data_IF_850239040757
#
_entry.id   IF_850239040757
#
_cell.length_a   1.000
_cell.length_b   1.000
_cell.length_c   1.000
_cell.angle_alpha   90.00
_cell.angle_beta   90.00
_cell.angle_gamma   90.00
#
_symmetry.space_group_name_H-M   'P 1'
#
loop_
_entity.id
_entity.type
_entity.pdbx_description
1 polymer ?
#
# COMPACT_ATOMS: atom_id res chain seq x y z
N UNK A 1 110.12 69.63 26.77
CA UNK A 1 109.01 69.35 25.60
C UNK A 1 108.86 68.88 24.00
N UNK A 2 109.35 67.52 24.13
CA UNK A 2 109.14 66.21 23.50
C UNK A 2 109.02 65.08 23.75
N UNK A 3 108.94 64.54 24.98
CA UNK A 3 107.95 63.18 25.79
C UNK A 3 107.08 63.63 26.53
N UNK A 4 105.78 64.21 25.69
CA UNK A 4 104.47 64.31 25.95
C UNK A 4 103.48 63.80 25.24
N UNK A 5 104.33 64.04 24.49
CA UNK A 5 103.65 64.01 23.00
C UNK A 5 103.62 62.43 22.46
N UNK A 6 104.15 61.64 22.68
CA UNK A 6 104.29 60.09 22.25
C UNK A 6 103.25 59.39 22.94
N UNK A 7 103.15 59.55 24.03
CA UNK A 7 101.86 58.43 25.00
C UNK A 7 100.22 59.37 24.54
N UNK A 8 99.97 60.46 23.67
CA UNK A 8 98.98 60.69 23.69
C UNK A 8 98.43 60.09 22.24
N UNK A 9 99.03 59.23 21.26
CA UNK A 9 99.42 58.59 20.25
C UNK A 9 98.35 57.43 20.08
N UNK A 10 99.20 56.53 21.02
CA UNK A 10 99.21 55.45 21.15
C UNK A 10 97.52 55.01 21.70
N UNK A 11 97.26 56.04 22.79
CA UNK A 11 96.09 56.15 23.44
C UNK A 11 94.56 56.51 22.25
N UNK A 12 95.08 57.20 20.71
CA UNK A 12 94.51 57.39 19.96
C UNK A 12 94.01 56.05 18.58
N UNK A 13 94.60 55.41 18.78
CA UNK A 13 94.67 54.56 17.68
C UNK A 13 94.40 53.14 18.06
N UNK A 14 93.79 52.86 19.46
CA UNK A 14 93.03 51.78 20.26
C UNK A 14 91.98 52.31 20.57
N UNK A 15 91.64 53.18 20.23
CA UNK A 15 90.34 53.86 20.79
C UNK A 15 89.62 53.89 18.94
N UNK A 16 89.95 54.09 18.24
CA UNK A 16 89.68 54.06 16.62
C UNK A 16 89.45 52.69 15.76
N UNK A 17 89.73 51.37 16.60
CA UNK A 17 89.72 49.85 15.88
C UNK A 17 88.71 49.80 16.89
N UNK A 18 87.69 49.91 17.76
CA UNK A 18 86.18 49.59 18.12
C UNK A 18 85.27 49.79 17.84
N UNK A 19 85.41 50.66 16.76
CA UNK A 19 83.87 51.53 16.55
C UNK A 19 84.08 50.84 15.42
N UNK A 20 84.36 49.75 14.96
CA UNK A 20 83.58 49.51 13.20
C UNK A 20 82.46 47.93 14.14
N UNK A 21 82.24 48.56 14.88
CA UNK A 21 81.08 47.43 14.82
C UNK A 21 79.99 47.23 13.94
N UNK A 22 80.15 46.74 13.16
CA UNK A 22 79.30 46.64 12.05
C UNK A 22 78.26 46.60 12.47
N UNK A 23 77.21 47.46 12.18
CA UNK A 23 75.64 47.57 12.37
C UNK A 23 75.25 46.43 11.59
N UNK A 24 75.04 45.51 12.35
CA UNK A 24 74.28 44.81 11.47
C UNK A 24 72.76 44.82 12.09
N UNK A 25 72.04 44.96 10.84
CA UNK A 25 70.44 45.65 11.20
C UNK A 25 69.62 44.40 11.92
N UNK A 26 68.94 44.58 12.63
CA UNK A 26 68.28 43.90 13.07
C UNK A 26 66.83 43.43 12.51
N UNK A 27 67.24 43.57 11.20
CA UNK A 27 66.15 43.31 10.13
C UNK A 27 65.96 41.44 10.27
N UNK A 28 66.98 40.99 9.97
CA UNK A 28 66.75 39.71 10.15
C UNK A 28 66.26 38.87 10.79
N UNK A 29 65.83 39.33 12.37
CA UNK A 29 65.39 38.58 13.31
C UNK A 29 63.75 39.10 12.81
N UNK A 30 63.54 39.95 12.54
CA UNK A 30 62.44 39.95 12.52
C UNK A 30 61.98 39.46 10.83
N UNK A 31 62.58 39.11 9.89
CA UNK A 31 62.59 38.58 8.60
C UNK A 31 62.04 36.95 9.04
N UNK A 32 62.83 36.15 10.30
CA UNK A 32 62.82 35.22 10.12
C UNK A 32 62.11 34.69 11.67
N UNK A 33 61.67 35.91 12.49
CA UNK A 33 59.80 35.61 12.52
C UNK A 33 59.19 35.63 12.33
N UNK A 34 58.69 36.28 11.13
CA UNK A 34 58.12 36.50 9.94
C UNK A 34 57.81 34.73 9.29
N UNK A 35 59.16 34.46 8.67
CA UNK A 35 59.16 33.20 8.19
C UNK A 35 59.05 31.99 8.96
N UNK A 36 58.84 32.14 9.91
CA UNK A 36 58.40 31.09 11.43
C UNK A 36 56.92 30.92 11.65
N UNK A 37 56.86 32.22 11.69
CA UNK A 37 55.20 32.46 11.79
C UNK A 37 54.24 32.47 10.92
N UNK A 38 54.70 32.31 9.44
CA UNK A 38 54.36 31.69 8.43
C UNK A 38 54.13 29.95 7.80
N UNK A 39 55.44 29.57 8.47
CA UNK A 39 55.44 28.18 8.35
C UNK A 39 54.89 27.58 9.63
N UNK A 40 54.42 28.14 10.39
CA UNK A 40 53.47 27.66 11.93
C UNK A 40 52.31 27.83 11.40
N UNK A 41 52.44 28.76 10.77
CA UNK A 41 50.50 29.24 9.88
C UNK A 41 49.83 28.13 9.18
N UNK A 42 51.38 28.10 8.31
CA UNK A 42 51.13 26.81 7.15
C UNK A 42 51.03 25.26 7.92
N UNK A 43 51.44 25.26 8.68
CA UNK A 43 51.77 23.61 9.29
C UNK A 43 50.32 23.43 10.17
N UNK A 44 49.85 24.93 10.72
CA UNK A 44 48.31 24.26 11.53
C UNK A 44 47.14 24.07 10.36
N UNK A 45 47.71 24.84 9.34
CA UNK A 45 46.18 24.62 8.31
C UNK A 45 46.25 23.62 7.61
N UNK A 46 47.36 23.21 7.37
CA UNK A 46 47.70 21.47 6.93
C UNK A 46 47.58 20.55 7.90
N UNK A 47 47.60 20.75 9.35
CA UNK A 47 47.10 19.45 10.49
C UNK A 47 45.90 20.22 10.29
N UNK A 48 44.72 20.95 10.27
CA UNK A 48 43.64 21.06 10.35
C UNK A 48 42.81 20.68 9.29
N UNK A 49 43.25 20.88 7.62
CA UNK A 49 42.74 20.51 6.71
C UNK A 49 42.72 18.35 6.97
N UNK A 50 44.15 18.28 7.01
CA UNK A 50 44.21 16.47 7.40
C UNK A 50 43.30 16.12 8.34
N UNK A 51 43.08 17.13 9.75
CA UNK A 51 41.60 16.42 10.65
C UNK A 51 40.94 16.05 9.97
N UNK A 52 40.27 17.25 9.03
CA UNK A 52 38.84 17.31 8.44
C UNK A 52 38.65 16.63 7.40
N UNK A 53 39.73 15.95 6.49
CA UNK A 53 39.74 14.65 5.90
C UNK A 53 39.74 13.76 6.36
N UNK A 54 40.74 13.39 7.35
CA UNK A 54 40.63 12.02 8.12
C UNK A 54 38.76 12.05 8.70
N UNK A 55 38.68 12.51 9.18
CA UNK A 55 36.86 12.87 9.63
C UNK A 55 36.02 12.57 8.86
N UNK A 56 36.31 13.09 7.45
CA UNK A 56 35.39 12.80 6.26
C UNK A 56 35.27 10.97 5.86
N UNK A 57 36.92 10.83 5.83
CA UNK A 57 36.57 9.34 5.21
C UNK A 57 36.18 8.71 6.00
N UNK A 58 36.66 8.75 7.43
CA UNK A 58 35.52 7.50 8.44
C UNK A 58 34.25 7.91 8.35
N UNK A 59 33.64 9.32 8.52
CA UNK A 59 32.14 9.61 8.17
C UNK A 59 31.66 8.74 7.45
N UNK A 60 32.06 8.87 5.92
CA UNK A 60 31.86 8.29 4.94
C UNK A 60 32.04 6.51 4.58
N UNK A 61 33.26 6.30 5.46
CA UNK A 61 33.47 4.25 5.79
C UNK A 61 32.09 3.79 6.32
N UNK A 62 31.88 5.21 7.57
CA UNK A 62 30.35 4.24 8.14
C UNK A 62 29.20 4.84 7.64
N UNK A 63 29.24 5.80 6.50
CA UNK A 63 27.58 5.96 6.21
C UNK A 63 27.54 4.97 5.06
N UNK A 64 28.87 4.28 4.33
CA UNK A 64 28.67 2.81 3.29
C UNK A 64 28.66 1.73 4.38
N UNK A 65 29.02 1.21 5.21
CA UNK A 65 28.74 0.79 6.04
C UNK A 65 27.00 0.26 6.71
N UNK A 66 26.93 1.84 6.80
CA UNK A 66 24.93 1.69 7.02
C UNK A 66 24.48 1.59 6.12
N UNK A 67 24.68 2.45 4.49
CA UNK A 67 24.18 1.58 3.52
C UNK A 67 23.78 0.04 3.01
N UNK A 68 25.00 -0.29 3.08
CA UNK A 68 25.24 -2.17 3.11
C UNK A 68 24.51 -2.84 4.45
N UNK A 69 24.16 -1.75 5.65
CA UNK A 69 23.43 -2.67 6.63
C UNK A 69 21.77 -2.63 6.62
N UNK A 70 21.37 -1.40 5.73
CA UNK A 70 20.24 -1.20 5.46
C UNK A 70 19.93 -2.35 4.18
N UNK A 71 20.71 -2.34 3.38
CA UNK A 71 20.38 -3.03 2.16
C UNK A 71 20.39 -4.61 2.15
N UNK A 72 21.04 -5.42 3.39
CA UNK A 72 21.16 -6.66 3.82
C UNK A 72 20.01 -6.69 4.83
N UNK A 73 19.05 -5.80 5.34
CA UNK A 73 17.84 -5.92 5.85
C UNK A 73 17.02 -6.06 5.07
N UNK A 74 16.94 -5.42 3.84
CA UNK A 74 16.17 -5.52 2.76
C UNK A 74 15.70 -6.78 2.54
N UNK A 75 17.29 -7.35 2.12
CA UNK A 75 17.37 -8.86 1.26
C UNK A 75 16.56 -9.67 2.24
N UNK A 76 17.19 -9.97 3.93
CA UNK A 76 16.91 -10.59 5.24
C UNK A 76 14.89 -10.73 4.58
N UNK A 77 14.46 -9.45 4.26
CA UNK A 77 12.71 -9.10 4.15
C UNK A 77 12.65 -9.74 3.38
N UNK A 78 13.39 -9.58 1.91
CA UNK A 78 12.87 -10.22 0.94
C UNK A 78 12.92 -12.03 1.15
N UNK A 79 14.13 -12.66 1.55
CA UNK A 79 14.21 -13.60 1.59
C UNK A 79 13.74 -14.43 2.53
N UNK A 80 12.89 -13.57 3.40
CA UNK A 80 11.75 -14.68 4.23
C UNK A 80 10.06 -13.82 3.58
N UNK A 81 10.34 -13.39 2.75
CA UNK A 81 8.91 -13.19 1.94
C UNK A 81 8.78 -14.17 0.83
N UNK A 82 9.67 -14.93 0.14
CA UNK A 82 9.86 -15.05 -0.57
C UNK A 82 9.32 -17.22 -0.32
N UNK A 83 9.73 -17.42 1.04
CA UNK A 83 9.42 -18.66 1.37
C UNK A 83 8.00 -19.12 1.25
N UNK A 84 7.88 -20.34 1.68
CA UNK A 84 6.12 -20.87 1.74
C UNK A 84 5.39 -19.97 3.09
N UNK A 85 3.94 -20.06 2.45
CA UNK A 85 2.99 -19.43 3.80
C UNK A 85 3.43 -20.36 5.19
N UNK A 86 3.73 -21.61 4.83
CA UNK A 86 4.11 -22.59 6.15
C UNK A 86 5.12 -22.39 6.49
N UNK A 87 6.37 -22.39 6.24
CA UNK A 87 7.84 -21.75 6.70
C UNK A 87 7.32 -20.98 7.37
N UNK A 88 6.94 -19.22 6.38
CA UNK A 88 7.27 -18.28 7.28
C UNK A 88 6.33 -18.09 8.56
N UNK A 89 4.87 -19.52 8.86
CA UNK A 89 4.58 -19.25 9.78
C UNK A 89 5.83 -20.29 10.87
N UNK A 90 6.51 -21.05 10.65
CA UNK A 90 7.15 -21.64 11.53
C UNK A 90 8.55 -20.94 11.54
N UNK A 91 8.91 -20.35 11.39
CA UNK A 91 9.56 -18.59 11.92
C UNK A 91 8.83 -18.48 12.35
N UNK A 92 7.89 -18.39 12.64
CA UNK A 92 7.71 -16.75 13.75
C UNK A 92 6.43 -15.94 13.22
N UNK A 93 6.31 -15.66 12.22
CA UNK A 93 5.80 -14.78 10.99
C UNK A 93 5.96 -13.60 11.31
N UNK A 94 5.63 -12.95 10.15
CA UNK A 94 6.28 -11.41 9.35
C UNK A 94 5.79 -10.15 10.42
N UNK A 95 4.70 -10.16 10.93
CA UNK A 95 4.04 -9.49 11.59
C UNK A 95 4.89 -9.01 13.31
N UNK A 96 5.03 -9.58 14.03
CA UNK A 96 6.03 -9.43 14.93
C UNK A 96 6.81 -10.51 15.69
N UNK A 97 7.86 -10.30 15.15
CA UNK A 97 9.20 -11.30 15.62
C UNK A 97 10.29 -11.09 15.72
N UNK A 98 10.77 -10.57 17.15
CA UNK A 98 11.50 -10.27 17.58
C UNK A 98 13.11 -10.94 17.54
N UNK A 99 12.91 -12.59 17.39
CA UNK A 99 14.28 -13.21 17.46
C UNK A 99 14.46 -13.18 16.09
N UNK A 100 13.42 -12.96 14.82
CA UNK A 100 14.20 -13.06 13.54
C UNK A 100 14.57 -11.25 13.42
N UNK A 101 13.32 -9.99 13.37
CA UNK A 101 14.03 -9.15 13.02
C UNK A 101 14.76 -8.05 14.25
N UNK A 102 15.19 -8.35 15.11
CA UNK A 102 15.78 -7.49 16.43
C UNK A 102 17.45 -7.69 16.48
N UNK A 103 17.74 -6.47 16.07
CA UNK A 103 19.31 -6.32 16.21
C UNK A 103 20.16 -7.90 15.49
N UNK A 104 20.14 -8.61 14.24
CA UNK A 104 20.30 -9.04 13.66
C UNK A 104 21.96 -8.83 13.35
N UNK A 105 22.85 -9.75 13.72
CA UNK A 105 24.36 -9.09 13.40
C UNK A 105 24.57 -9.56 11.87
N UNK A 106 25.35 -8.50 11.53
CA UNK A 106 26.18 -8.42 9.99
C UNK A 106 27.66 -8.80 10.38
N UNK A 107 27.36 -10.09 10.25
CA UNK A 107 29.63 -10.87 10.72
C UNK A 107 29.90 -10.17 9.60
N UNK A 108 31.22 -10.20 9.83
CA UNK A 108 31.94 -9.54 9.53
C UNK A 108 33.25 -10.70 10.00
N UNK A 109 33.44 -11.69 9.04
CA UNK A 109 34.29 -12.77 9.54
C UNK A 109 36.09 -11.90 9.48
N UNK A 110 35.93 -10.74 9.54
CA UNK A 110 37.21 -10.27 9.52
C UNK A 110 37.39 -9.56 10.97
N UNK A 111 36.07 -9.12 11.69
CA UNK A 111 36.18 -8.95 13.31
C UNK A 111 36.65 -9.73 14.26
N UNK A 112 36.98 -10.37 14.32
CA UNK A 112 37.82 -11.41 15.16
C UNK A 112 38.77 -10.44 16.11
N UNK A 113 39.59 -9.02 15.44
CA UNK A 113 40.15 -8.53 16.00
C UNK A 113 40.21 -7.06 15.94
N UNK A 114 38.85 -6.73 16.09
CA UNK A 114 38.48 -5.30 16.54
C UNK A 114 37.58 -5.44 17.39
N UNK A 115 37.98 -3.87 18.54
CA UNK A 115 37.33 -3.71 19.96
C UNK A 115 36.13 -3.33 19.59
N UNK A 116 34.85 -3.32 18.73
CA UNK A 116 34.56 -2.74 17.90
C UNK A 116 33.27 -3.58 18.02
N UNK A 117 31.94 -3.27 18.66
CA UNK A 117 30.56 -3.72 18.23
C UNK A 117 30.62 -4.27 16.74
N UNK A 118 29.73 -5.37 16.83
CA UNK A 118 29.52 -5.73 15.45
C UNK A 118 28.23 -4.73 14.91
N UNK A 119 28.26 -4.56 13.64
CA UNK A 119 27.13 -3.93 13.27
C UNK A 119 25.80 -4.70 13.09
N UNK A 120 24.55 -4.12 13.29
CA UNK A 120 23.32 -5.07 13.69
C UNK A 120 22.37 -3.58 12.87
N UNK A 121 21.35 -4.44 12.19
CA UNK A 121 19.98 -4.07 12.25
C UNK A 121 19.22 -4.37 12.66
N UNK A 122 17.61 -3.23 12.78
CA UNK A 122 16.27 -4.18 12.90
C UNK A 122 15.16 -3.88 11.82
N UNK A 123 14.52 -4.62 11.79
CA UNK A 123 13.06 -4.15 11.04
C UNK A 123 12.25 -3.98 11.82
N UNK A 124 11.46 -2.38 12.29
CA UNK A 124 10.85 -1.91 12.76
C UNK A 124 9.49 -1.63 12.15
N UNK A 125 8.26 -1.90 12.91
CA UNK A 125 7.05 -1.11 12.79
C UNK A 125 6.16 -0.55 13.20
N UNK A 126 5.43 0.58 13.09
CA UNK A 126 4.39 1.06 14.73
C UNK A 126 3.70 -0.10 14.84
N UNK A 127 3.35 -0.37 15.95
CA UNK A 127 2.75 -1.04 16.90
C UNK A 127 1.27 0.03 17.40
N UNK A 128 0.00 -0.25 16.11
CA UNK A 128 -0.52 0.37 16.48
C UNK A 128 -2.06 -0.15 17.42
N UNK A 129 -3.18 0.62 17.92
CA UNK A 129 -3.85 -0.02 18.66
C UNK A 129 -5.25 1.02 17.97
N UNK A 130 -6.50 0.45 18.59
CA UNK A 130 -7.69 1.49 18.15
C UNK A 130 -7.70 2.62 18.75
N UNK A 131 -6.70 2.91 19.56
CA UNK A 131 -6.69 4.06 20.12
C UNK A 131 -5.57 5.15 19.58
N UNK A 132 -4.33 4.70 18.95
CA UNK A 132 -3.52 5.38 18.35
C UNK A 132 -2.12 4.20 18.17
N UNK A 133 -0.97 5.11 18.26
CA UNK A 133 0.23 4.34 17.91
C UNK A 133 0.85 3.79 19.27
N UNK A 134 0.88 2.76 19.70
CA UNK A 134 1.78 2.25 20.52
C UNK A 134 3.15 1.33 20.70
N UNK A 135 3.70 2.48 20.23
CA UNK A 135 5.40 2.51 20.21
C UNK A 135 5.56 1.60 18.99
N UNK A 136 6.74 0.52 19.05
CA UNK A 136 7.24 0.08 17.98
C UNK A 136 7.09 -2.15 17.86
N UNK A 137 6.98 -2.13 17.29
CA UNK A 137 7.28 -3.86 16.93
C UNK A 137 8.61 -4.58 16.21
N UNK A 138 8.91 -5.66 16.17
CA UNK A 138 9.80 -5.82 15.07
C UNK A 138 9.09 -6.73 14.02
N UNK A 139 9.20 -6.17 13.05
CA UNK A 139 8.60 -6.95 11.50
C UNK A 139 8.07 -5.99 10.71
N UNK A 140 7.51 -6.33 9.96
CA UNK A 140 7.06 -6.28 8.79
C UNK A 140 5.58 -5.70 8.88
N UNK A 141 4.95 -4.83 8.16
CA UNK A 141 3.74 -4.42 7.66
C UNK A 141 3.43 -4.55 6.36
N UNK A 142 1.87 -4.85 6.04
CA UNK A 142 2.07 -5.08 4.66
C UNK A 142 0.56 -3.64 4.07
N UNK A 143 1.22 -3.33 2.84
CA UNK A 143 0.76 -2.11 2.57
C UNK A 143 -0.59 -2.53 1.96
N UNK A 144 -0.69 -3.61 1.15
CA UNK A 144 -2.11 -4.05 0.81
C UNK A 144 -3.55 -4.26 2.30
N UNK A 145 -2.13 -3.83 3.43
CA UNK A 145 -3.75 -3.25 4.60
C UNK A 145 -4.53 -2.16 4.58
N UNK A 146 -3.49 -1.26 3.59
CA UNK A 146 -3.98 -0.13 3.88
C UNK A 146 -4.47 0.23 2.48
N UNK A 147 -5.65 1.25 2.33
CA UNK A 147 -6.37 2.40 1.11
C UNK A 147 -5.39 2.76 0.49
N UNK A 148 -5.20 1.92 -1.35
CA UNK A 148 -3.95 2.35 -2.01
C UNK A 148 -4.85 3.49 -3.06
N UNK A 149 -4.28 4.40 -2.93
CA UNK A 149 -4.86 5.96 -3.54
C UNK A 149 -4.70 5.88 -5.46
N UNK A 150 -4.28 4.98 -5.66
CA UNK A 150 -3.73 4.42 -7.18
C UNK A 150 -5.32 3.14 -7.52
N UNK A 151 -6.03 2.42 -6.37
CA UNK A 151 -7.49 2.31 -6.93
C UNK A 151 -8.66 2.73 -7.11
N UNK A 152 -8.27 4.36 -6.20
CA UNK A 152 -9.56 4.90 -6.43
C UNK A 152 -10.04 5.47 -7.72
N UNK A 153 -9.24 5.71 -8.72
CA UNK A 153 -9.34 6.10 -9.63
C UNK A 153 -10.36 4.94 -10.50
N UNK A 154 -10.07 3.72 -10.49
CA UNK A 154 -10.52 2.55 -10.83
C UNK A 154 -12.18 1.73 -9.97
N UNK A 155 -12.11 2.31 -9.14
CA UNK A 155 -12.84 2.62 -7.90
C UNK A 155 -14.20 3.28 -8.41
N UNK A 156 -13.71 4.33 -9.16
CA UNK A 156 -14.99 5.89 -9.39
C UNK A 156 -15.22 5.44 -10.99
N UNK A 157 -14.50 4.71 -11.94
CA UNK A 157 -14.74 4.16 -13.03
C UNK A 157 -15.92 3.50 -13.04
N UNK A 158 -15.15 2.00 -11.61
CA UNK A 158 -16.73 1.24 -12.14
C UNK A 158 -18.05 1.70 -11.23
N UNK A 159 -17.74 2.42 -10.13
CA UNK A 159 -19.25 2.89 -9.49
C UNK A 159 -18.82 4.62 -9.10
N UNK A 160 -19.43 5.24 -9.58
CA UNK A 160 -19.42 6.36 -9.41
C UNK A 160 -19.58 6.93 -7.51
N UNK A 161 -18.80 7.92 -7.09
CA UNK A 161 -19.28 7.83 -5.60
C UNK A 161 -18.45 6.89 -4.99
N UNK A 162 -17.83 5.76 -5.34
CA UNK A 162 -16.99 4.46 -4.65
C UNK A 162 -15.91 5.48 -3.83
N UNK A 163 -15.04 5.81 -4.50
CA UNK A 163 -13.79 6.24 -4.08
C UNK A 163 -14.11 7.31 -3.00
N UNK A 164 -15.14 8.45 -3.04
CA UNK A 164 -15.47 9.27 -2.03
C UNK A 164 -15.82 8.59 -1.25
N UNK A 165 -16.69 7.77 -1.13
CA UNK A 165 -17.59 7.14 0.08
C UNK A 165 -16.32 6.13 0.64
N UNK A 166 -15.30 5.34 0.14
CA UNK A 166 -13.86 4.62 0.61
C UNK A 166 -13.51 5.74 1.40
N UNK A 167 -12.82 7.16 1.03
CA UNK A 167 -12.57 8.16 1.61
C UNK A 167 -12.91 8.97 3.01
N UNK A 168 -14.26 9.17 2.56
CA UNK A 168 -15.25 9.07 3.89
C UNK A 168 -15.01 8.46 5.04
N UNK A 169 -14.49 6.88 4.43
CA UNK A 169 -14.11 6.16 6.58
C UNK A 169 -13.36 6.43 7.03
N UNK A 170 -11.76 7.76 6.72
CA UNK A 170 -10.89 8.15 7.51
C UNK A 170 -11.16 8.79 8.44
N UNK A 171 -10.91 8.81 9.43
CA UNK A 171 -10.99 9.83 10.45
C UNK A 171 -10.28 11.49 10.16
N UNK A 172 -11.91 12.23 10.72
CA UNK A 172 -11.73 13.24 10.36
C UNK A 172 -11.79 13.50 8.96
N UNK A 173 -11.81 12.91 8.05
CA UNK A 173 -11.99 13.51 6.85
C UNK A 173 -13.55 14.14 6.63
N UNK A 174 -13.69 14.53 5.41
CA UNK A 174 -14.94 15.62 5.22
C UNK A 174 -14.68 15.58 3.30
N UNK A 175 -16.16 16.11 3.44
CA UNK A 175 -16.57 15.93 1.46
C UNK A 175 -15.87 17.00 0.78
N UNK A 176 -14.96 17.87 1.14
CA UNK A 176 -14.20 19.10 1.10
C UNK A 176 -12.81 18.01 0.50
N UNK A 177 -12.10 17.53 1.63
CA UNK A 177 -10.92 17.06 1.75
C UNK A 177 -11.02 16.20 0.59
N UNK A 178 -12.34 15.17 0.74
CA UNK A 178 -12.35 13.75 -0.21
C UNK A 178 -12.61 14.20 -1.80
N UNK A 179 -13.26 15.15 -2.02
CA UNK A 179 -13.81 16.12 -3.31
C UNK A 179 -12.08 16.21 -3.93
N UNK A 180 -11.47 16.94 -3.12
CA UNK A 180 -9.83 17.71 -2.91
C UNK A 180 -9.05 16.70 -3.90
N UNK A 181 -8.87 15.54 -2.82
CA UNK A 181 -7.57 14.73 -3.19
C UNK A 181 -8.38 13.28 -4.33
N UNK A 182 -9.55 13.46 -4.77
CA UNK A 182 -9.80 12.78 -6.13
C UNK A 182 -9.62 13.90 -7.40
N UNK A 183 -9.97 15.07 -7.14
CA UNK A 183 -9.22 16.21 -8.21
C UNK A 183 -7.72 16.17 -8.26
N UNK A 184 -7.45 15.98 -7.41
CA UNK A 184 -5.79 15.87 -7.34
C UNK A 184 -5.51 14.73 -8.01
N UNK A 185 -6.00 13.58 -7.89
CA UNK A 185 -5.56 12.42 -8.61
C UNK A 185 -6.20 11.90 -10.38
N UNK A 186 -7.23 12.47 -10.30
CA UNK A 186 -7.76 12.34 -11.62
C UNK A 186 -7.43 12.95 -12.36
N UNK A 187 -7.56 12.45 -14.01
CA UNK A 187 -6.91 12.99 -15.18
C UNK A 187 -7.14 14.43 -16.00
N UNK A 188 -8.82 14.59 -15.41
CA UNK A 188 -9.33 15.93 -15.78
C UNK A 188 -9.13 17.04 -15.21
N UNK A 189 -9.98 18.37 -15.70
CA UNK A 189 -9.54 19.48 -14.79
C UNK A 189 -10.92 19.80 -14.88
N UNK A 190 -11.90 19.21 -14.54
CA UNK A 190 -13.21 19.02 -14.18
C UNK A 190 -13.69 19.18 -12.58
N UNK A 191 -13.67 20.34 -11.31
CA UNK A 191 -13.66 20.66 -10.45
C UNK A 191 -15.02 19.34 -9.95
N UNK A 192 -14.36 18.88 -8.75
CA UNK A 192 -15.73 17.91 -8.09
C UNK A 192 -16.51 19.70 -7.54
N UNK A 193 -17.80 18.66 -6.64
CA UNK A 193 -18.55 19.93 -5.98
C UNK A 193 -18.08 20.20 -5.12
N UNK A 194 -17.33 19.64 -4.26
CA UNK A 194 -16.46 20.74 -3.33
C UNK A 194 -14.95 20.55 -3.74
N UNK A 195 -14.54 20.05 -4.34
CA UNK A 195 -13.13 19.67 -4.85
C UNK A 195 -12.15 20.87 -5.27
N UNK A 196 -11.16 20.54 -5.65
CA UNK A 196 -9.96 21.90 -6.00
C UNK A 196 -9.27 21.49 -7.52
N UNK A 197 -9.77 22.18 -8.16
CA UNK A 197 -8.88 22.09 -9.85
C UNK A 197 -7.56 22.85 -10.09
N UNK A 198 -6.90 22.86 -10.48
CA UNK A 198 -5.95 23.95 -11.35
C UNK A 198 -6.60 25.18 -10.99
N UNK A 199 -7.43 25.81 -11.19
CA UNK A 199 -8.30 27.21 -11.21
C UNK A 199 -8.32 27.45 -9.34
N UNK A 200 -8.62 26.74 -8.74
CA UNK A 200 -8.50 27.09 -7.18
C UNK A 200 -6.86 27.23 -6.50
N UNK A 201 -6.09 26.58 -6.97
CA UNK A 201 -4.40 26.82 -6.46
C UNK A 201 -4.26 28.02 -7.04
N UNK A 202 -4.59 28.40 -8.62
CA UNK A 202 -3.90 29.58 -9.22
C UNK A 202 -4.33 30.53 -8.57
N UNK A 203 -6.20 30.57 -8.48
CA UNK A 203 -6.83 31.86 -7.72
C UNK A 203 -6.26 31.72 -6.43
N UNK A 204 -5.21 31.21 -5.34
CA UNK A 204 -5.07 31.08 -4.45
C UNK A 204 -3.28 31.67 -4.21
N UNK A 205 -3.17 31.72 -5.34
CA UNK A 205 -1.53 32.43 -6.08
C UNK A 205 -0.85 31.50 -5.76
N UNK A 206 -1.22 30.04 -5.56
CA UNK A 206 -0.08 29.07 -5.34
C UNK A 206 0.57 28.58 -6.93
N UNK A 207 1.95 28.39 -6.64
CA UNK A 207 2.59 28.12 -7.97
C UNK A 207 2.94 26.43 -8.28
N UNK A 208 1.95 25.91 -8.26
CA UNK A 208 1.26 24.48 -8.59
C UNK A 208 -0.16 24.43 -8.63
N UNK A 209 -0.58 23.05 -8.86
CA UNK A 209 -1.68 22.67 -9.19
C UNK A 209 -2.17 21.47 -8.77
N UNK A 210 -3.14 20.47 -8.67
CA UNK A 210 -3.42 18.91 -9.21
C UNK A 210 -2.08 18.09 -9.87
N UNK A 211 -1.86 17.11 -9.40
CA UNK A 211 -0.96 16.55 -9.91
C UNK A 211 -1.69 15.54 -11.61
N UNK A 212 -2.60 15.49 -11.08
CA UNK A 212 -3.87 14.46 -12.33
C UNK A 212 -3.13 13.77 -12.59
N UNK A 213 -2.46 12.84 -11.39
CA UNK A 213 -1.92 11.00 -11.37
C UNK A 213 -1.94 10.88 -9.99
N UNK A 214 -1.91 9.66 -9.97
CA UNK A 214 -1.38 9.44 -8.41
C UNK A 214 -0.18 9.94 -7.62
N UNK A 215 -0.44 10.28 -6.60
CA UNK A 215 0.69 10.83 -5.73
C UNK A 215 1.91 10.60 -5.93
N UNK A 216 2.95 10.79 -5.96
CA UNK A 216 4.66 9.95 -6.00
C UNK A 216 4.77 9.65 -4.52
N UNK A 217 4.70 10.45 -3.76
CA UNK A 217 4.56 10.36 -2.02
C UNK A 217 2.96 10.84 -1.35
N UNK A 218 3.34 10.07 -0.01
CA UNK A 218 1.70 9.77 1.01
C UNK A 218 1.58 11.81 1.41
N UNK A 219 3.28 12.28 1.66
CA UNK A 219 3.20 13.94 2.19
C UNK A 219 3.11 15.21 0.93
N UNK A 220 3.01 14.48 -0.78
CA UNK A 220 2.27 14.90 -1.66
C UNK A 220 1.20 15.74 -0.97
N UNK A 221 0.11 14.68 -0.49
CA UNK A 221 -1.14 15.35 0.27
C UNK A 221 -1.27 16.52 0.75
N UNK A 222 -0.10 17.05 1.50
CA UNK A 222 0.19 18.64 1.74
C UNK A 222 -0.26 18.90 1.42
N UNK A 223 -0.09 19.12 0.27
CA UNK A 223 -0.23 19.84 -1.14
C UNK A 223 -1.91 20.20 -1.59
N UNK A 224 -2.90 19.15 -1.36
CA UNK A 224 -4.21 18.94 -1.48
C UNK A 224 -4.89 20.30 -1.06
N UNK A 225 -6.16 20.78 -1.25
CA UNK A 225 -6.86 21.66 -0.40
C UNK A 225 -7.30 21.11 0.97
N UNK A 226 -7.18 21.80 2.26
CA UNK A 226 -7.34 21.66 3.36
C UNK A 226 -7.39 20.43 4.29
N UNK A 227 -5.95 19.73 3.59
CA UNK A 227 -5.31 18.45 4.24
C UNK A 227 -4.39 19.14 5.35
N UNK A 228 -3.90 18.31 6.13
CA UNK A 228 -3.57 19.35 7.28
C UNK A 228 -2.48 18.25 7.53
N UNK A 229 -0.98 18.60 8.53
CA UNK A 229 -0.47 17.91 8.50
C UNK A 229 -0.31 16.96 10.10
N UNK A 230 -1.25 17.39 11.06
CA UNK A 230 -2.05 16.51 11.55
C UNK A 230 -2.69 15.70 11.31
N UNK A 231 -3.76 15.51 10.56
CA UNK A 231 -4.90 14.82 9.85
C UNK A 231 -3.56 13.41 9.40
N UNK A 232 -2.54 13.88 8.30
CA UNK A 232 -1.70 13.20 7.58
C UNK A 232 -0.73 12.15 8.34
N UNK A 233 -0.11 13.01 9.12
CA UNK A 233 1.04 12.40 10.09
C UNK A 233 0.95 12.65 11.87
N UNK A 234 -0.04 12.81 12.18
CA UNK A 234 -0.86 12.66 13.45
C UNK A 234 -0.10 13.51 14.38
N UNK A 235 0.45 13.53 15.47
CA UNK A 235 0.78 14.12 16.12
C UNK A 235 2.40 13.38 16.87
N UNK A 236 3.12 12.90 16.52
CA UNK A 236 4.27 12.31 16.08
C UNK A 236 5.04 13.49 15.28
N UNK A 237 6.07 14.18 15.62
CA UNK A 237 6.55 15.15 14.53
C UNK A 237 7.55 14.70 14.00
N UNK A 238 8.65 13.60 15.24
CA UNK A 238 10.24 13.18 14.50
C UNK A 238 10.02 11.41 14.01
N UNK A 239 8.50 11.26 14.26
CA UNK A 239 8.43 9.41 13.49
C UNK A 239 9.14 8.99 14.30
N UNK A 240 9.29 8.74 15.76
CA UNK A 240 10.21 8.23 16.34
C UNK A 240 8.81 6.54 17.10
N UNK A 241 7.52 6.92 16.21
CA UNK A 241 6.77 6.29 16.62
C UNK A 241 5.91 6.10 18.09
N UNK A 242 6.66 7.57 18.97
CA UNK A 242 6.20 8.04 20.40
C UNK A 242 5.71 9.37 20.09
N UNK A 243 4.51 9.61 20.77
CA UNK A 243 3.99 11.05 20.96
C UNK A 243 4.86 12.05 22.46
N UNK A 244 5.61 12.68 22.48
CA UNK A 244 6.41 13.25 23.59
C UNK A 244 4.86 14.00 24.22
N UNK A 245 5.54 14.26 25.62
CA UNK A 245 4.54 15.80 26.15
C UNK A 245 4.16 17.08 25.45
N UNK A 246 5.47 17.04 24.80
CA UNK A 246 5.87 18.72 23.81
C UNK A 246 5.17 18.14 22.60
N UNK A 247 4.64 17.46 21.98
CA UNK A 247 4.36 16.75 20.80
C UNK A 247 2.83 16.39 21.35
N UNK A 248 2.44 16.34 22.26
CA UNK A 248 0.85 16.41 22.42
C UNK A 248 0.46 17.28 22.81
N UNK A 249 1.07 18.05 23.32
CA UNK A 249 0.43 19.65 24.06
C UNK A 249 0.82 20.45 22.67
N UNK A 250 1.35 20.45 21.76
CA UNK A 250 1.04 20.81 20.48
C UNK A 250 0.04 20.48 19.14
N UNK A 251 -0.14 18.75 19.48
CA UNK A 251 -1.20 18.47 18.90
C UNK A 251 -2.49 18.82 19.01
N UNK A 252 -2.47 19.17 20.41
CA UNK A 252 -3.84 19.73 21.55
C UNK A 252 -4.36 21.27 20.89
N UNK A 253 -2.80 21.74 20.82
CA UNK A 253 -3.61 23.31 20.28
C UNK A 253 -3.54 23.39 18.51
N UNK A 254 -2.96 21.99 17.49
CA UNK A 254 -3.76 21.97 16.42
C UNK A 254 -5.10 21.81 16.15
N UNK A 255 -5.73 20.49 17.14
CA UNK A 255 -6.91 20.00 17.65
C UNK A 255 -7.88 21.24 17.99
N UNK A 256 -7.51 22.33 18.60
CA UNK A 256 -8.52 23.35 19.44
C UNK A 256 -9.37 23.86 18.30
N UNK A 257 -10.92 23.10 18.57
CA UNK A 257 -11.81 23.41 17.69
C UNK A 257 -12.37 22.08 16.33
N UNK A 258 -11.73 20.97 16.72
CA UNK A 258 -11.90 19.85 15.84
C UNK A 258 -12.53 18.80 16.67
N UNK A 259 -13.31 18.11 16.66
CA UNK A 259 -13.72 17.13 17.94
C UNK A 259 -13.59 15.82 17.16
N UNK A 260 -12.12 15.23 17.66
CA UNK A 260 -12.41 13.63 17.31
C UNK A 260 -10.31 13.97 18.30
N UNK A 261 -10.74 12.42 18.72
CA UNK A 261 -9.92 11.89 19.91
C UNK A 261 -8.83 11.26 18.94
N UNK A 262 -7.87 10.73 20.15
CA UNK A 262 -6.92 10.23 19.07
C UNK A 262 -6.65 9.28 18.33
N UNK A 263 -6.86 9.56 17.23
CA UNK A 263 -7.39 8.59 15.78
C UNK A 263 -5.96 8.15 15.23
N UNK A 264 -5.54 7.27 14.44
CA UNK A 264 -4.78 6.98 13.41
C UNK A 264 -5.10 7.53 12.04
N UNK A 265 -3.39 7.96 12.37
CA UNK A 265 -2.94 9.20 11.05
C UNK A 265 -3.18 8.76 9.80
N UNK A 266 -4.15 9.77 8.70
CA UNK A 266 -4.20 8.87 7.66
C UNK A 266 -2.53 8.12 6.97
N UNK A 267 -1.80 8.53 7.35
CA UNK A 267 -0.18 7.78 6.76
C UNK A 267 -0.18 6.05 7.33
N UNK A 268 -1.05 6.17 8.39
CA UNK A 268 -1.04 4.61 8.84
C UNK A 268 -2.08 3.42 8.03
N UNK A 269 -3.44 4.50 7.24
CA UNK A 269 -4.49 3.66 6.89
C UNK A 269 -4.13 3.87 5.14
N UNK A 270 -3.32 4.99 4.96
CA UNK A 270 -2.92 4.77 3.14
C UNK A 270 -2.17 4.42 2.69
N UNK A 271 -2.15 3.99 1.45
CA UNK A 271 -0.73 3.89 0.92
C UNK A 271 -0.75 4.36 -0.90
N UNK A 272 0.76 4.37 -1.66
CA UNK A 272 0.35 4.54 -3.31
C UNK A 272 0.90 3.38 -3.41
N UNK A 273 1.69 2.39 -2.65
CA UNK A 273 2.00 0.68 -2.98
C UNK A 273 1.15 -0.45 -2.82
N UNK A 274 0.64 -1.18 -3.31
CA UNK A 274 0.19 -2.05 -2.72
C UNK A 274 0.19 -3.81 -3.58
N UNK A 275 0.38 -4.48 -3.50
CA UNK A 275 0.94 -5.97 -4.45
C UNK A 275 0.20 -6.75 -3.86
N UNK A 276 -0.24 -7.86 -4.22
CA UNK A 276 -0.84 -9.02 -3.92
C UNK A 276 -0.51 -10.10 -4.95
N UNK A 277 0.47 -11.29 -4.15
CA UNK A 277 0.50 -12.20 -5.27
C UNK A 277 -0.94 -12.67 -5.48
N UNK A 278 -1.17 -13.18 -6.77
CA UNK A 278 -2.44 -14.24 -6.96
C UNK A 278 -2.14 -15.55 -7.06
N UNK A 279 -2.36 -15.83 -5.70
CA UNK A 279 -1.40 -17.54 -5.43
C UNK A 279 -2.19 -18.23 -4.29
N UNK A 280 -2.49 -18.93 -3.93
CA UNK A 280 -3.26 -19.53 -2.52
C UNK A 280 -1.81 -19.99 -1.56
N UNK A 281 -2.19 -20.40 -0.92
CA UNK A 281 -1.60 -20.44 0.30
C UNK A 281 -0.23 -21.31 0.57
N UNK A 282 -0.45 -22.31 -0.28
CA UNK A 282 0.25 -23.16 -0.64
C UNK A 282 1.36 -23.27 -2.10
N UNK A 283 1.29 -21.29 -2.28
CA UNK A 283 1.85 -21.41 -3.91
C UNK A 283 1.09 -21.14 -5.17
N UNK A 284 0.73 -22.40 -5.57
CA UNK A 284 -0.06 -22.22 -6.89
C UNK A 284 -0.97 -21.10 -7.22
N UNK A 285 -1.21 -20.92 -8.34
CA UNK A 285 -2.22 -19.58 -8.72
C UNK A 285 -3.49 -20.15 -8.59
N UNK A 286 -4.09 -19.07 -7.70
CA UNK A 286 -5.93 -18.74 -7.80
C UNK A 286 -6.23 -19.28 -8.85
N UNK A 287 -7.72 -20.03 -8.83
CA UNK A 287 -8.36 -20.18 -10.50
C UNK A 287 -9.28 -19.07 -10.35
N UNK A 288 -8.92 -18.42 -11.88
CA UNK A 288 -10.30 -17.26 -12.04
C UNK A 288 -11.18 -17.97 -12.54
N UNK A 289 -12.21 -17.27 -11.67
CA UNK A 289 -13.71 -17.79 -11.83
C UNK A 289 -14.33 -17.36 -13.40
N UNK A 290 -13.44 -16.47 -13.52
CA UNK A 290 -14.55 -15.94 -14.67
C UNK A 290 -13.63 -15.72 -16.43
N UNK A 291 -13.24 -17.02 -16.17
CA UNK A 291 -12.63 -18.00 -17.45
C UNK A 291 -13.72 -18.36 -17.86
N UNK A 292 -13.18 -17.95 -19.60
CA UNK A 292 -14.07 -18.12 -20.61
C UNK A 292 -14.50 -19.41 -21.19
N UNK A 293 -13.77 -20.80 -20.63
CA UNK A 293 -14.04 -22.01 -21.50
C UNK A 293 -14.42 -22.92 -19.75
N UNK A 294 -15.44 -22.89 -19.88
CA UNK A 294 -16.34 -23.51 -18.75
C UNK A 294 -16.13 -24.84 -18.64
N UNK A 295 -15.44 -25.66 -19.13
CA UNK A 295 -14.90 -27.21 -19.31
C UNK A 295 -13.49 -27.21 -18.56
N UNK A 296 -12.86 -26.15 -18.96
CA UNK A 296 -11.78 -25.77 -18.09
C UNK A 296 -12.04 -25.40 -16.62
N UNK A 297 -12.76 -24.49 -16.30
CA UNK A 297 -13.08 -23.85 -15.20
C UNK A 297 -13.95 -24.87 -14.45
N UNK A 298 -14.62 -25.81 -14.63
CA UNK A 298 -14.90 -27.22 -13.99
C UNK A 298 -13.90 -27.95 -13.58
N UNK A 299 -13.04 -28.21 -14.69
CA UNK A 299 -11.85 -28.94 -14.12
C UNK A 299 -11.16 -28.75 -13.43
N UNK A 300 -11.01 -27.49 -13.48
CA UNK A 300 -9.82 -26.64 -12.13
C UNK A 300 -10.70 -26.72 -10.58
N UNK A 301 -12.22 -26.38 -11.07
CA UNK A 301 -12.38 -26.35 -9.48
C UNK A 301 -13.00 -27.90 -8.92
N UNK A 302 -13.03 -28.77 -9.52
CA UNK A 302 -13.00 -29.77 -9.16
C UNK A 302 -12.05 -30.95 -8.43
N UNK A 303 -11.16 -30.24 -8.66
CA UNK A 303 -9.44 -30.58 -8.31
C UNK A 303 -9.78 -30.39 -6.60
N UNK A 304 -10.42 -29.20 -6.32
CA UNK A 304 -10.55 -28.59 -4.76
C UNK A 304 -11.47 -28.27 -3.95
N UNK A 305 -12.82 -28.47 -4.87
CA UNK A 305 -14.15 -28.29 -4.55
C UNK A 305 -15.08 -29.27 -4.52
N UNK A 306 -16.25 -29.11 -3.62
CA UNK A 306 -17.54 -30.42 -3.85
C UNK A 306 -17.96 -30.05 -5.18
N UNK A 307 -18.17 -31.47 -6.09
CA UNK A 307 -18.95 -30.82 -6.95
C UNK A 307 -20.35 -29.97 -6.52
N UNK A 308 -21.13 -29.96 -5.68
CA UNK A 308 -21.90 -28.77 -6.02
C UNK A 308 -21.83 -27.62 -6.11
N UNK A 309 -20.61 -27.01 -5.29
CA UNK A 309 -19.87 -25.82 -5.00
C UNK A 309 -19.62 -25.41 -6.74
N UNK A 310 -18.70 -26.91 -7.42
CA UNK A 310 -18.09 -26.21 -8.71
C UNK A 310 -19.75 -26.12 -9.85
N UNK A 311 -20.98 -26.87 -9.66
CA UNK A 311 -22.03 -26.65 -10.70
C UNK A 311 -22.29 -25.41 -9.96
N UNK A 312 -22.88 -24.84 -8.82
CA UNK A 312 -23.61 -23.77 -8.64
C UNK A 312 -22.70 -22.51 -9.81
N UNK A 313 -21.10 -22.61 -8.92
CA UNK A 313 -20.54 -21.61 -9.71
C UNK A 313 -20.64 -20.95 -11.31
N UNK A 314 -20.81 -22.12 -11.93
CA UNK A 314 -20.60 -22.64 -13.47
C UNK A 314 -22.30 -22.15 -13.62
N UNK A 315 -23.63 -22.45 -13.06
CA UNK A 315 -24.81 -22.47 -13.25
C UNK A 315 -24.75 -20.78 -13.15
N UNK A 316 -24.09 -20.08 -12.23
CA UNK A 316 -24.29 -18.86 -11.43
C UNK A 316 -23.35 -17.87 -13.02
N UNK A 317 -22.74 -18.39 -13.51
CA UNK A 317 -21.83 -18.22 -14.93
C UNK A 317 -23.08 -18.03 -16.18
N UNK A 318 -23.15 -19.02 -15.77
CA UNK A 318 -24.28 -19.12 -17.07
C UNK A 318 -25.91 -17.81 -17.01
N UNK A 319 -26.34 -18.62 -15.89
CA UNK A 319 -27.90 -17.73 -15.91
C UNK A 319 -27.87 -16.73 -14.71
N UNK A 320 -27.29 -16.52 -13.75
CA UNK A 320 -26.93 -14.87 -13.26
C UNK A 320 -27.56 -15.16 -11.73
N UNK A 321 -27.25 -14.33 -10.93
CA UNK A 321 -28.58 -14.37 -9.89
C UNK A 321 -30.05 -13.76 -10.08
N UNK A 322 -30.50 -14.70 -9.96
CA UNK A 322 -32.39 -14.80 -9.64
C UNK A 322 -32.57 -13.69 -8.81
N UNK A 323 -33.53 -13.16 -9.22
CA UNK A 323 -34.38 -11.98 -8.66
C UNK A 323 -35.88 -11.92 -8.99
N UNK A 324 -36.36 -12.53 -7.82
CA UNK A 324 -38.09 -12.38 -8.24
C UNK A 324 -38.82 -11.15 -8.58
N UNK A 325 -38.01 -10.19 -8.25
CA UNK A 325 -38.70 -8.62 -8.60
C UNK A 325 -38.44 -8.60 -10.15
N UNK A 326 -37.21 -9.25 -10.68
CA UNK A 326 -37.17 -8.79 -12.35
C UNK A 326 -38.04 -10.22 -13.54
N UNK A 327 -38.60 -11.68 -12.60
CA UNK A 327 -38.92 -12.43 -13.18
C UNK A 327 -40.24 -12.05 -13.56
N UNK A 328 -40.95 -11.20 -12.40
CA UNK A 328 -42.20 -10.65 -12.57
C UNK A 328 -42.32 -9.29 -14.06
N UNK A 329 -41.24 -9.18 -14.70
CA UNK A 329 -41.35 -8.38 -15.61
C UNK A 329 -40.87 -8.67 -17.14
N UNK A 330 -41.33 -10.03 -16.94
CA UNK A 330 -41.06 -10.52 -18.81
C UNK A 330 -41.96 -10.09 -19.59
N UNK A 331 -41.84 -9.30 -20.56
CA UNK A 331 -42.46 -8.52 -21.75
C UNK A 331 -42.78 -10.40 -22.91
N UNK A 332 -44.45 -10.26 -22.96
CA UNK A 332 -44.63 -11.62 -23.55
C UNK A 332 -44.97 -11.07 -25.16
N UNK A 333 -43.27 -10.92 -25.57
CA UNK A 333 -42.47 -11.01 -27.14
C UNK A 333 -42.20 -12.65 -27.50
N UNK A 334 -42.71 -13.38 -28.14
CA UNK A 334 -43.36 -13.52 -29.53
C UNK A 334 -44.14 -14.31 -29.72
N UNK A 335 -45.15 -14.85 -29.32
CA UNK A 335 -46.22 -15.84 -29.53
C UNK A 335 -46.81 -15.33 -31.32
N UNK A 336 -45.39 -16.04 -32.17
CA UNK A 336 -46.57 -16.25 -33.49
C UNK A 336 -47.51 -16.58 -33.98
N UNK A 337 -48.51 -15.57 -34.12
CA UNK A 337 -49.68 -16.00 -34.32
C UNK A 337 -49.97 -16.43 -36.08
N UNK A 338 -50.23 -18.01 -35.77
CA UNK A 338 -50.31 -18.75 -36.73
C UNK A 338 -52.17 -18.99 -36.94
N UNK A 339 -52.51 -17.55 -37.75
CA UNK A 339 -53.93 -17.40 -38.07
C UNK A 339 -54.35 -18.60 -38.53
N UNK A 340 -55.03 -19.25 -37.57
CA UNK A 340 -56.25 -20.72 -38.02
C UNK A 340 -57.83 -19.65 -38.00
N UNK A 341 -57.75 -19.83 -39.63
CA UNK A 341 -58.99 -19.56 -40.07
C UNK A 341 -60.40 -20.14 -39.59
N UNK A 342 -61.15 -19.61 -39.09
CA UNK A 342 -62.69 -19.75 -37.93
C UNK A 342 -63.33 -21.01 -39.00
N UNK A 343 -63.61 -21.96 -38.62
CA UNK A 343 -64.68 -22.81 -38.45
C UNK A 343 -65.50 -22.36 -37.18
N UNK A 344 -66.88 -21.81 -37.83
CA UNK A 344 -68.06 -21.72 -36.74
C UNK A 344 -68.65 -23.28 -36.45
N UNK A 345 -68.50 -23.41 -35.12
CA UNK A 345 -69.51 -23.88 -34.72
C UNK A 345 -68.77 -24.78 -33.15
N UNK A 346 -68.51 -24.37 -32.04
CA UNK A 346 -68.18 -25.17 -30.88
C UNK A 346 -68.82 -23.77 -29.72
N UNK A 347 -69.43 -25.06 -29.22
CA UNK A 347 -70.34 -24.32 -28.09
C UNK A 347 -68.97 -23.81 -26.81
N UNK A 348 -69.59 -22.49 -26.18
CA UNK A 348 -68.64 -21.85 -25.14
C UNK A 348 -68.94 -22.85 -23.94
N UNK A 349 -67.86 -23.48 -23.50
CA UNK A 349 -67.38 -24.15 -22.24
C UNK A 349 -67.33 -23.03 -21.67
N UNK A 350 -67.62 -22.90 -20.57
CA UNK A 350 -67.22 -22.17 -19.36
C UNK A 350 -65.72 -22.62 -18.26
N UNK A 351 -65.59 -23.49 -18.67
CA UNK A 351 -64.42 -24.05 -17.54
C UNK A 351 -63.25 -25.04 -18.63
N UNK A 352 -62.48 -23.31 -19.01
CA UNK A 352 -61.26 -24.32 -19.40
C UNK A 352 -60.26 -23.30 -18.50
N UNK A 353 -59.50 -24.19 -17.56
CA UNK A 353 -58.79 -23.98 -16.79
C UNK A 353 -57.17 -23.00 -17.24
N UNK A 354 -57.46 -22.40 -16.70
CA UNK A 354 -56.39 -21.31 -17.11
C UNK A 354 -55.08 -21.85 -16.99
N UNK A 355 -54.48 -22.15 -17.88
CA UNK A 355 -52.72 -23.33 -17.76
C UNK A 355 -51.95 -22.78 -17.06
N UNK A 356 -52.24 -23.06 -16.26
CA UNK A 356 -51.27 -22.50 -14.68
C UNK A 356 -50.17 -23.13 -15.32
N UNK A 357 -48.86 -22.10 -15.50
CA UNK A 357 -47.48 -22.42 -15.73
C UNK A 357 -46.93 -23.08 -14.40
N UNK A 358 -46.24 -24.23 -14.41
CA UNK A 358 -45.92 -24.86 -13.26
C UNK A 358 -44.64 -24.18 -12.58
N UNK A 359 -45.10 -24.14 -10.85
CA UNK A 359 -44.20 -23.10 -10.33
C UNK A 359 -43.16 -23.46 -10.45
N UNK A 360 -41.82 -22.91 -10.58
CA UNK A 360 -40.50 -22.89 -10.34
C UNK A 360 -40.11 -23.94 -9.13
N UNK A 361 -39.59 -25.03 -8.98
CA UNK A 361 -38.76 -26.16 -8.19
C UNK A 361 -37.85 -25.44 -7.72
N UNK A 362 -37.39 -25.49 -6.44
CA UNK A 362 -36.30 -24.67 -5.21
C UNK A 362 -35.66 -25.64 -4.72
N UNK A 363 -34.53 -26.15 -5.45
CA UNK A 363 -33.67 -27.12 -5.38
C UNK A 363 -32.43 -26.73 -4.49
N UNK A 364 -31.37 -27.79 -3.57
CA UNK A 364 -30.30 -27.49 -3.52
C UNK A 364 -29.25 -27.35 -4.25
N UNK A 365 -28.58 -26.89 -4.08
CA UNK A 365 -27.03 -27.03 -4.96
C UNK A 365 -26.66 -29.04 -4.86
N UNK A 366 -26.61 -29.56 -3.77
CA UNK A 366 -26.19 -30.85 -3.82
C UNK A 366 -27.54 -31.94 -4.92
N UNK A 367 -28.41 -31.19 -5.05
CA UNK A 367 -29.08 -31.93 -6.05
C UNK A 367 -29.57 -31.89 -7.16
N UNK A 368 -28.89 -30.94 -7.48
CA UNK A 368 -28.40 -30.17 -9.12
C UNK A 368 -27.52 -31.48 -9.87
N UNK A 369 -28.21 -31.49 -11.08
CA UNK A 369 -27.75 -32.32 -12.09
C UNK A 369 -26.43 -32.04 -12.49
N UNK A 370 -25.80 -33.08 -13.50
CA UNK A 370 -24.74 -32.02 -14.37
C UNK A 370 -25.26 -30.84 -15.12
N UNK A 371 -24.33 -29.88 -15.31
CA UNK A 371 -24.68 -28.49 -16.38
C UNK A 371 -24.22 -28.75 -17.29
N UNK A 372 -25.01 -28.14 -18.53
CA UNK A 372 -24.66 -28.54 -19.89
C UNK A 372 -23.62 -27.38 -20.12
N UNK A 373 -22.68 -28.00 -20.52
CA UNK A 373 -21.40 -26.82 -20.81
C UNK A 373 -21.44 -26.55 -22.19
N UNK A 374 -22.40 -26.79 -22.87
CA UNK A 374 -22.82 -26.33 -24.07
C UNK A 374 -23.53 -24.99 -24.12
N UNK A 375 -24.02 -24.42 -23.14
CA UNK A 375 -24.73 -23.32 -22.60
C UNK A 375 -23.10 -22.40 -22.75
N UNK A 376 -23.05 -21.33 -23.46
CA UNK A 376 -21.91 -20.35 -22.66
C UNK A 376 -21.78 -19.29 -21.45
N UNK A 377 -21.07 -18.91 -20.90
CA UNK A 377 -21.16 -18.06 -20.01
C UNK A 377 -21.78 -16.81 -20.43
N UNK A 378 -22.58 -16.30 -19.10
CA UNK A 378 -23.21 -15.11 -19.46
C UNK A 378 -22.86 -14.12 -18.77
N UNK A 379 -22.89 -14.13 -17.53
CA UNK A 379 -22.64 -13.49 -16.14
C UNK A 379 -20.67 -13.47 -15.94
N UNK A 380 -20.85 -12.01 -15.40
CA UNK A 380 -19.63 -12.02 -14.71
C UNK A 380 -19.61 -11.90 -13.31
N UNK A 381 -18.78 -12.83 -12.15
CA UNK A 381 -18.76 -12.73 -11.05
C UNK A 381 -17.61 -11.25 -10.54
N UNK A 382 -18.35 -10.63 -9.69
CA UNK A 382 -17.27 -8.78 -9.97
C UNK A 382 -16.50 -9.35 -8.45
N UNK A 383 -17.52 -9.49 -7.71
CA UNK A 383 -16.66 -10.17 -6.41
C UNK A 383 -17.35 -11.54 -5.87
N UNK A 384 -16.59 -12.36 -5.29
CA UNK A 384 -16.55 -13.78 -4.85
C UNK A 384 -17.62 -13.97 -3.67
N UNK A 385 -17.78 -12.73 -3.19
CA UNK A 385 -18.90 -12.57 -1.86
C UNK A 385 -20.59 -12.70 -3.00
N UNK A 386 -20.50 -12.43 -4.16
CA UNK A 386 -21.44 -11.86 -4.83
C UNK A 386 -22.22 -13.67 -5.18
N UNK A 387 -21.40 -14.77 -4.74
CA UNK A 387 -21.72 -15.99 -4.45
C UNK A 387 -22.93 -16.66 -3.09
N UNK A 388 -23.03 -15.63 -2.58
CA UNK A 388 -23.09 -15.97 -1.26
C UNK A 388 -24.72 -15.68 -0.72
N UNK A 389 -25.50 -16.70 -0.54
CA UNK A 389 -26.72 -16.39 -0.24
C UNK A 389 -27.80 -16.54 -1.42
N UNK A 390 -26.82 -16.24 -2.65
CA UNK A 390 -28.06 -15.87 -4.12
C UNK A 390 -28.81 -17.47 -4.37
N UNK A 391 -29.59 -17.32 -5.32
CA UNK A 391 -30.30 -18.01 -5.99
C UNK A 391 -29.61 -18.36 -7.16
N UNK A 392 -30.01 -19.15 -8.33
CA UNK A 392 -29.82 -19.43 -9.89
C UNK A 392 -30.99 -20.07 -10.63
N UNK A 393 -31.80 -19.06 -11.47
CA UNK A 393 -33.25 -19.84 -12.17
C UNK A 393 -32.11 -20.48 -13.42
N UNK A 394 -32.47 -21.72 -13.24
CA UNK A 394 -32.20 -22.65 -14.68
C UNK A 394 -33.63 -22.70 -15.77
N UNK A 395 -33.40 -22.18 -16.25
CA UNK A 395 -34.75 -22.18 -17.23
C UNK A 395 -35.24 -23.87 -17.71
N UNK A 396 -35.96 -24.06 -17.84
CA UNK A 396 -36.50 -25.33 -18.56
C UNK A 396 -36.06 -25.65 -19.86
N UNK A 397 -35.31 -26.55 -20.18
CA UNK A 397 -35.33 -26.93 -21.32
C UNK A 397 -36.03 -27.19 -22.32
N UNK A 398 -36.44 -26.28 -23.41
CA UNK A 398 -37.28 -26.27 -24.28
C UNK A 398 -37.32 -27.51 -25.35
N UNK A 399 -36.41 -27.93 -25.54
CA UNK A 399 -36.02 -29.26 -26.43
C UNK A 399 -36.19 -30.85 -25.92
N UNK A 400 -36.25 -30.69 -24.29
CA UNK A 400 -36.92 -32.08 -23.36
C UNK A 400 -38.28 -32.48 -24.41
N UNK A 401 -38.18 -33.97 -24.04
CA UNK A 401 -39.26 -34.41 -24.42
C UNK A 401 -40.14 -34.65 -23.84
N UNK A 402 -40.21 -34.67 -22.14
CA UNK A 402 -40.82 -34.66 -21.60
C UNK A 402 -41.83 -33.31 -20.26
N UNK A 403 -42.68 -33.54 -20.52
CA UNK A 403 -43.68 -32.23 -19.80
C UNK A 403 -43.38 -31.84 -18.21
N UNK A 404 -42.78 -32.88 -17.66
CA UNK A 404 -41.95 -32.52 -16.33
C UNK A 404 -40.92 -31.58 -15.84
N UNK A 405 -40.06 -31.27 -16.51
CA UNK A 405 -39.34 -30.02 -16.57
C UNK A 405 -39.65 -29.09 -16.10
N UNK A 406 -39.58 -28.46 -15.28
CA UNK A 406 -40.06 -27.12 -14.37
C UNK A 406 -38.78 -26.28 -14.83
N UNK A 407 -38.81 -24.57 -13.89
CA UNK A 407 -37.83 -24.07 -13.90
C UNK A 407 -37.50 -24.26 -12.65
N UNK A 408 -36.05 -24.50 -12.74
CA UNK A 408 -35.10 -24.89 -11.42
C UNK A 408 -34.62 -23.65 -10.65
N UNK A 409 -35.19 -23.05 -9.55
CA UNK A 409 -34.19 -22.67 -8.59
C UNK A 409 -33.36 -23.05 -8.22
N UNK A 410 -32.13 -22.79 -8.12
CA UNK A 410 -31.25 -23.46 -7.49
C UNK A 410 -30.72 -22.56 -6.10
N UNK A 411 -30.65 -23.12 -4.91
CA UNK A 411 -30.29 -22.18 -3.48
C UNK A 411 -29.09 -22.29 -3.92
N UNK A 412 -28.13 -21.28 -3.75
CA UNK A 412 -26.73 -21.17 -3.50
C UNK A 412 -25.69 -21.89 -2.02
N UNK A 413 -24.81 -23.23 -2.40
CA UNK A 413 -23.95 -23.50 -1.20
C UNK A 413 -23.66 -22.65 -0.54
N UNK A 414 -23.35 -21.74 -0.55
CA UNK A 414 -22.98 -20.54 0.25
C UNK A 414 -23.46 -20.02 1.13
N UNK A 415 -24.36 -20.45 2.31
CA UNK A 415 -25.20 -19.51 3.29
C UNK A 415 -24.94 -18.28 3.90
N UNK A 416 -25.63 -17.50 3.87
CA UNK A 416 -24.85 -16.07 4.80
C UNK A 416 -25.12 -16.01 5.84
N UNK A 417 -25.06 -17.21 6.37
CA UNK A 417 -25.10 -17.14 8.09
C UNK A 417 -23.64 -17.21 8.16
N UNK A 418 -23.08 -16.16 9.59
CA UNK A 418 -21.76 -15.83 9.74
C UNK A 418 -20.63 -17.38 10.21
N UNK A 419 -21.94 -18.03 10.88
CA UNK A 419 -21.41 -19.42 11.28
C UNK A 419 -20.86 -20.68 10.09
N UNK A 420 -21.80 -20.72 9.14
CA UNK A 420 -21.53 -21.38 7.59
C UNK A 420 -20.09 -20.20 7.06
N UNK A 421 -19.97 -19.61 6.68
CA UNK A 421 -19.37 -18.39 6.33
C UNK A 421 -17.97 -19.10 6.67
N UNK A 422 -17.68 -18.72 8.02
CA UNK A 422 -16.58 -19.39 8.45
C UNK A 422 -15.82 -20.86 8.28
N UNK A 423 -16.85 -22.07 7.95
CA UNK A 423 -15.97 -23.18 6.73
C UNK A 423 -15.97 -23.12 5.85
N UNK A 424 -16.24 -22.03 4.71
CA UNK A 424 -16.31 -22.44 3.44
C UNK A 424 -15.20 -21.13 2.86
N UNK A 425 -15.77 -19.74 3.38
CA UNK A 425 -14.92 -18.91 2.79
C UNK A 425 -13.56 -18.83 2.73
N UNK A 426 -12.95 -19.28 4.11
CA UNK A 426 -11.34 -19.39 4.28
C UNK A 426 -10.87 -20.00 3.17
N UNK A 427 -11.62 -21.04 2.13
CA UNK A 427 -10.88 -22.05 1.57
C UNK A 427 -11.37 -21.39 -0.43
N UNK A 428 -12.80 -20.83 -0.53
CA UNK A 428 -12.90 -20.52 -1.45
C UNK A 428 -12.03 -19.10 -1.48
N UNK A 429 -11.60 -17.97 -0.69
CA UNK A 429 -11.28 -17.07 -1.43
C UNK A 429 -9.47 -17.35 -1.17
N UNK A 430 -9.01 -18.25 -0.61
CA UNK A 430 -7.68 -18.82 -0.86
C UNK A 430 -7.29 -19.68 -2.22
N UNK A 431 -8.24 -19.86 -2.22
CA UNK A 431 -8.31 -20.69 -4.17
C UNK A 431 -8.91 -20.25 -5.21
N UNK A 432 -9.76 -18.93 -4.99
CA UNK A 432 -10.40 -18.60 -5.95
C UNK A 432 -10.07 -16.88 -6.35
N UNK A 433 -10.21 -16.70 -7.41
CA UNK A 433 -9.90 -15.00 -7.85
C UNK A 433 -11.43 -14.60 -9.02
N UNK A 434 -11.31 -13.28 -9.29
CA UNK A 434 -11.88 -12.74 -10.41
C UNK A 434 -11.29 -11.96 -10.73
N UNK A 435 -10.28 -12.01 -10.39
CA UNK A 435 -8.51 -10.80 -11.28
C UNK A 435 -7.83 -12.24 -11.70
N UNK A 436 -7.62 -12.19 -13.46
CA UNK A 436 -6.47 -13.00 -13.86
C UNK A 436 -5.29 -12.64 -13.88
N UNK A 437 -5.11 -11.32 -13.17
CA UNK A 437 -3.25 -10.41 -12.92
C UNK A 437 -2.44 -11.67 -12.33
N UNK A 438 -1.59 -11.89 -12.19
CA UNK A 438 -0.28 -12.61 -11.75
C UNK A 438 -0.29 -11.64 -9.92
N UNK A 439 -0.59 -10.30 -10.45
CA UNK A 439 -0.61 -9.56 -8.57
C UNK A 439 -1.98 -8.55 -8.94
N UNK A 440 -2.39 -8.59 -7.72
CA UNK A 440 -3.58 -8.00 -7.60
C UNK A 440 -2.82 -6.87 -7.24
N UNK A 441 -3.37 -5.73 -7.39
CA UNK A 441 -2.95 -4.00 -6.42
C UNK A 441 -4.34 -3.42 -6.29
N UNK A 442 -4.11 -3.01 -5.10
CA UNK A 442 -5.37 -2.42 -4.66
C UNK A 442 -6.45 -2.84 -3.65
N UNK A 443 -6.28 -4.21 -3.39
CA UNK A 443 -6.91 -5.03 -3.05
C UNK A 443 -6.77 -4.71 -1.33
N UNK A 444 -7.67 -3.94 -0.44
CA UNK A 444 -7.26 -4.15 1.13
C UNK A 444 -7.07 -5.50 2.03
N UNK A 445 -6.38 -6.12 2.09
CA UNK A 445 -6.17 -7.13 3.48
C UNK A 445 -6.68 -6.88 4.25
N UNK A 446 -8.27 -6.96 4.35
CA UNK A 446 -9.02 -7.08 6.05
C UNK A 446 -8.32 -7.90 6.79
N UNK A 447 -7.84 -8.71 6.45
CA UNK A 447 -7.03 -9.41 8.18
C UNK A 447 -6.01 -8.48 8.52
N UNK A 448 -5.48 -8.10 7.96
CA UNK A 448 -4.29 -7.09 8.49
C UNK A 448 -4.49 -5.53 8.41
N UNK A 449 -6.12 -5.16 8.31
CA UNK A 449 -6.59 -3.45 8.38
C UNK A 449 -6.34 -3.20 9.52
N UNK A 450 -5.62 -1.93 9.81
CA UNK A 450 -5.85 -1.13 10.63
C UNK A 450 -7.55 -1.23 11.26
N UNK A 451 -8.40 -1.20 12.57
CA UNK A 451 -9.23 -0.41 12.47
C UNK A 451 -9.31 0.86 12.03
N UNK A 452 -9.72 1.86 11.61
CA UNK A 452 -9.99 3.13 11.16
C UNK A 452 -11.60 3.47 12.27
#
# INVERSE_FOLDING_TARGET
MKRIDEQLDNTRTIRKRLSAADRRSGIVLLIVMVVVTLMALAGLSFVLSLSTENRAAYLHGDQLQLEQALASGGELLKAVCDTSHDERQQLGGLRDNSELFRGVVIADESIETSETSPLRFSILSPEADDLGMEGVRFGAQDESARLNLAALSEWERREPGAAAEALMNLPGMTSSIADAILDWIDTDDTPRASGAETGYYAGRGLPYGPRNSVPMSLEELLLVRDVSRYSLFGGDRDLNYQVDEREARRAADSLAGRSGGESLPWASLLTIHSAERNMACDGELRIYLNETDLAKLQQQLDEWFDPSWTRFIIAYRQFGPYDETQANRRPAVSRRSRSARTSRNARFDPQMPLDEEPEPQIIRAEEMDEVDLSIPARFQIDSILDLIGVQVLIPRDERAEFPEDVDLIVESPFGDNPALMQDYLPTLVDRTTTIQDVIISGRVNVNLAPRA
#
